data_IF_403218161080
#
_entry.id   IF_403218161080
#
_cell.length_a   1.000
_cell.length_b   1.000
_cell.length_c   1.000
_cell.angle_alpha   90.00
_cell.angle_beta   90.00
_cell.angle_gamma   90.00
#
_symmetry.space_group_name_H-M   'P 1'
#
loop_
_entity.id
_entity.type
_entity.pdbx_description
1 polymer ?
#
# COMPACT_ATOMS: atom_id res chain seq x y z
N UNK A 1 20.22 44.47 3.94
CA UNK A 1 18.59 43.60 4.99
C UNK A 1 18.93 43.88 5.92
N UNK A 2 17.97 44.60 7.31
CA UNK A 2 18.16 44.20 8.48
C UNK A 2 17.49 42.70 8.74
N UNK A 3 18.32 42.23 9.55
CA UNK A 3 17.73 40.88 10.27
C UNK A 3 16.76 40.70 10.88
N UNK A 4 15.38 40.16 10.69
CA UNK A 4 13.70 40.10 11.22
C UNK A 4 14.57 39.99 12.79
N UNK A 5 15.55 39.50 13.09
CA UNK A 5 15.76 39.10 15.12
C UNK A 5 16.33 40.98 15.82
N UNK A 6 16.89 41.37 14.40
CA UNK A 6 17.60 42.86 15.12
C UNK A 6 16.41 43.60 15.40
N UNK A 7 15.38 43.88 14.49
CA UNK A 7 14.29 44.24 14.92
C UNK A 7 13.28 44.29 15.80
N UNK A 8 13.18 42.54 15.68
CA UNK A 8 12.45 42.15 17.11
C UNK A 8 12.66 42.18 18.59
N UNK A 9 14.90 41.96 18.65
CA UNK A 9 15.64 42.55 19.91
C UNK A 9 15.08 44.32 19.95
N UNK A 10 15.28 45.14 19.41
CA UNK A 10 15.22 46.58 18.96
C UNK A 10 13.89 46.91 19.62
N UNK A 11 12.93 46.47 19.13
CA UNK A 11 11.16 46.39 19.39
C UNK A 11 11.13 45.86 20.95
N UNK A 12 11.38 44.97 21.13
CA UNK A 12 11.46 44.36 23.18
C UNK A 12 11.61 45.19 23.67
N UNK A 13 13.23 45.45 23.62
CA UNK A 13 14.27 46.34 24.66
C UNK A 13 13.20 47.81 24.77
N UNK A 14 12.54 48.66 23.94
CA UNK A 14 11.75 49.65 23.82
C UNK A 14 10.78 49.48 24.83
N UNK A 15 10.66 48.44 25.32
CA UNK A 15 9.15 48.51 26.06
C UNK A 15 7.80 47.82 25.56
N UNK A 16 6.98 47.89 26.92
CA UNK A 16 5.80 47.81 26.53
C UNK A 16 4.62 48.45 25.18
N UNK A 17 5.75 49.64 25.38
CA UNK A 17 4.48 51.17 24.02
C UNK A 17 5.05 50.22 22.82
N UNK A 18 5.75 49.27 22.72
CA UNK A 18 5.81 48.71 21.00
C UNK A 18 5.74 47.53 20.99
N UNK A 19 4.60 46.56 21.52
CA UNK A 19 4.39 45.92 21.57
C UNK A 19 3.09 45.32 20.15
N UNK A 20 2.52 46.93 19.91
CA UNK A 20 0.98 47.31 18.44
C UNK A 20 2.38 47.27 17.65
N UNK A 21 3.56 47.71 17.29
CA UNK A 21 4.17 47.66 16.47
C UNK A 21 5.09 46.30 15.83
N UNK A 22 5.52 45.58 16.70
CA UNK A 22 6.01 44.54 16.74
C UNK A 22 5.12 43.59 16.56
N UNK A 23 3.60 43.90 16.76
CA UNK A 23 2.43 42.72 16.32
C UNK A 23 2.32 42.99 14.55
N UNK A 24 2.36 44.81 14.39
CA UNK A 24 2.37 44.92 12.83
C UNK A 24 3.42 44.09 11.99
N UNK A 25 4.64 44.07 12.32
CA UNK A 25 5.32 43.71 11.79
C UNK A 25 5.41 42.32 11.86
N UNK A 26 5.07 41.06 12.94
CA UNK A 26 5.03 40.10 12.42
C UNK A 26 3.74 39.69 11.76
N UNK A 27 2.87 40.37 11.87
CA UNK A 27 1.22 40.13 11.07
C UNK A 27 2.00 40.32 9.64
N UNK A 28 2.66 41.23 9.49
CA UNK A 28 2.78 41.54 7.61
C UNK A 28 3.97 40.70 7.19
N UNK A 29 5.42 40.16 8.11
CA UNK A 29 5.72 38.93 7.92
C UNK A 29 4.81 37.70 7.62
N UNK A 30 3.53 37.43 8.27
CA UNK A 30 3.31 36.38 8.59
C UNK A 30 2.01 36.07 6.96
N UNK A 31 1.53 37.52 6.70
CA UNK A 31 1.46 37.84 5.77
C UNK A 31 2.10 37.78 4.36
N UNK A 32 3.09 37.72 4.45
CA UNK A 32 4.15 38.34 3.08
C UNK A 32 3.67 39.85 2.91
N UNK A 33 3.26 40.67 2.98
CA UNK A 33 2.70 41.70 3.17
C UNK A 33 4.55 42.79 3.32
N UNK A 34 5.03 42.63 2.07
CA UNK A 34 6.12 43.68 1.71
C UNK A 34 6.30 44.55 1.52
N UNK A 35 6.54 46.09 1.46
CA UNK A 35 6.56 47.07 0.77
C UNK A 35 7.02 47.39 -0.26
N UNK A 36 5.83 46.96 -1.29
CA UNK A 36 6.67 47.41 -2.95
C UNK A 36 7.40 47.75 -3.22
N UNK A 37 8.05 46.40 -4.22
CA UNK A 37 8.95 46.03 -5.35
C UNK A 37 9.43 44.77 -5.80
N UNK A 38 8.90 43.97 -5.25
CA UNK A 38 9.14 42.07 -5.61
C UNK A 38 8.43 41.90 -6.64
N UNK A 39 7.99 42.48 -7.78
CA UNK A 39 6.87 42.27 -8.90
C UNK A 39 6.63 40.83 -9.93
N UNK A 40 8.38 40.43 -9.28
CA UNK A 40 8.94 39.35 -9.77
C UNK A 40 9.50 37.80 -9.32
N UNK A 41 9.10 38.04 -7.36
CA UNK A 41 9.40 36.96 -6.53
C UNK A 41 8.22 36.63 -6.33
N UNK A 42 7.74 35.16 -6.33
CA UNK A 42 6.35 34.38 -6.32
C UNK A 42 6.16 34.90 -4.47
N UNK A 43 4.72 36.04 -4.89
CA UNK A 43 4.45 35.85 -3.39
C UNK A 43 3.89 35.15 -2.69
N UNK A 44 4.01 33.60 -3.06
CA UNK A 44 3.96 32.63 -2.16
C UNK A 44 5.21 31.96 -1.56
N UNK A 45 6.59 32.52 -1.99
CA UNK A 45 7.93 32.44 -1.90
C UNK A 45 8.13 33.18 -0.73
N UNK A 46 8.06 34.59 -0.58
CA UNK A 46 7.91 35.51 0.08
C UNK A 46 7.23 35.50 1.23
N UNK A 47 5.92 34.70 1.41
CA UNK A 47 5.23 34.70 2.48
C UNK A 47 5.42 33.15 3.24
N UNK A 48 5.88 32.05 2.63
CA UNK A 48 6.98 30.90 2.97
C UNK A 48 8.01 31.28 3.88
N UNK A 49 8.97 32.44 3.12
CA UNK A 49 10.26 32.45 4.47
C UNK A 49 9.28 33.22 4.96
N UNK A 50 8.88 34.30 5.11
CA UNK A 50 7.94 35.19 6.42
C UNK A 50 7.71 34.36 6.84
N UNK A 51 7.16 33.04 7.20
CA UNK A 51 6.03 31.95 8.12
C UNK A 51 7.60 31.61 8.55
N UNK A 52 8.47 31.07 8.27
CA UNK A 52 9.62 30.37 8.44
C UNK A 52 10.29 31.34 9.75
N UNK A 53 10.25 32.60 9.69
CA UNK A 53 10.65 33.64 10.30
C UNK A 53 10.11 34.07 11.43
N UNK A 54 8.90 33.46 11.32
CA UNK A 54 7.80 33.98 12.54
C UNK A 54 8.04 32.57 13.60
N UNK A 55 7.95 31.70 12.30
CA UNK A 55 7.93 30.18 13.54
C UNK A 55 9.01 30.58 14.71
N UNK A 56 10.60 30.80 13.66
CA UNK A 56 11.29 30.59 14.90
C UNK A 56 11.01 31.71 16.22
N UNK A 57 10.07 32.56 16.26
CA UNK A 57 9.91 33.50 17.34
C UNK A 57 8.34 32.88 18.48
N UNK A 58 7.76 31.52 17.66
CA UNK A 58 6.80 31.37 17.98
C UNK A 58 6.23 31.68 19.06
N UNK A 59 6.82 31.24 20.67
CA UNK A 59 6.48 32.06 21.61
C UNK A 59 5.75 33.25 21.51
N UNK A 60 6.81 34.42 21.31
CA UNK A 60 6.75 35.38 21.13
C UNK A 60 5.38 36.05 20.24
N UNK A 61 5.32 35.51 19.23
CA UNK A 61 4.37 35.14 17.87
C UNK A 61 2.53 34.92 19.01
N UNK A 62 2.90 33.63 19.71
CA UNK A 62 1.68 33.18 20.46
C UNK A 62 1.20 34.73 21.24
N UNK A 63 1.65 35.23 22.33
CA UNK A 63 1.54 36.02 23.40
C UNK A 63 1.01 37.22 22.31
N UNK A 64 1.48 37.49 20.87
CA UNK A 64 1.16 39.00 21.17
C UNK A 64 -0.06 38.24 19.54
N UNK A 65 -0.09 37.54 19.08
CA UNK A 65 -1.37 37.03 17.90
C UNK A 65 -2.85 37.19 19.54
N UNK A 66 -2.25 36.23 20.44
CA UNK A 66 -3.35 36.70 21.59
C UNK A 66 -4.00 37.97 22.45
N UNK A 67 -3.19 38.60 21.98
CA UNK A 67 -3.00 40.38 22.43
C UNK A 67 -3.81 41.18 21.11
N UNK A 68 -3.56 40.74 19.99
CA UNK A 68 -4.57 41.45 18.91
C UNK A 68 -5.30 41.04 17.74
N UNK A 69 -4.87 39.13 17.81
CA UNK A 69 -5.61 39.37 16.81
C UNK A 69 -5.79 38.01 17.01
N UNK A 70 -7.26 37.10 17.26
CA UNK A 70 -7.26 36.26 17.81
C UNK A 70 -7.54 35.02 16.66
N UNK A 71 -8.52 35.29 15.49
CA UNK A 71 -8.31 34.28 14.12
C UNK A 71 -6.45 34.58 13.50
N UNK A 72 -5.95 35.65 13.81
CA UNK A 72 -4.81 35.14 13.51
C UNK A 72 -3.92 33.80 14.07
N UNK A 73 -4.07 34.22 15.17
CA UNK A 73 -3.44 32.99 16.40
C UNK A 73 -4.11 31.21 15.90
N UNK A 74 -5.26 31.87 15.79
CA UNK A 74 -6.00 30.34 15.33
C UNK A 74 -5.63 29.71 14.15
N UNK A 75 -5.10 30.64 13.02
CA UNK A 75 -4.66 30.38 11.94
C UNK A 75 -3.28 29.56 12.10
N UNK A 76 -2.39 30.54 12.76
CA UNK A 76 -1.00 30.34 12.89
C UNK A 76 -0.88 28.37 13.77
N UNK A 77 -1.69 28.56 14.52
CA UNK A 77 -1.49 27.41 15.56
C UNK A 77 -1.88 26.73 15.29
N UNK A 78 -2.56 26.61 13.92
CA UNK A 78 -3.20 25.17 13.00
C UNK A 78 -1.68 25.11 11.69
N UNK A 79 -1.11 25.79 11.05
CA UNK A 79 -0.04 25.97 10.36
C UNK A 79 1.15 25.97 11.22
N UNK A 80 1.61 26.14 11.98
CA UNK A 80 3.03 25.80 12.95
C UNK A 80 3.11 25.59 13.90
N UNK A 81 4.27 24.83 14.39
CA UNK A 81 4.62 23.96 15.38
C UNK A 81 5.72 24.18 15.79
N UNK A 82 6.31 25.27 16.08
CA UNK A 82 7.41 26.04 16.43
C UNK A 82 7.48 26.82 17.97
N UNK A 83 6.34 25.99 18.80
CA UNK A 83 5.83 26.94 19.68
C UNK A 83 5.80 25.99 21.05
N UNK A 84 6.10 26.81 21.80
CA UNK A 84 5.43 25.88 23.35
C UNK A 84 4.51 25.88 23.91
N UNK A 85 3.67 24.71 23.55
CA UNK A 85 2.46 24.12 23.99
C UNK A 85 1.76 24.69 25.28
N UNK A 86 2.84 24.27 26.46
CA UNK A 86 2.67 24.56 27.70
C UNK A 86 2.40 26.12 28.32
N UNK A 87 3.47 26.94 27.13
CA UNK A 87 2.95 28.54 27.20
C UNK A 87 2.34 28.89 26.57
N UNK A 88 1.35 27.99 25.05
CA UNK A 88 0.25 28.52 24.61
C UNK A 88 -1.09 27.87 25.11
N UNK A 89 -1.08 27.36 26.11
CA UNK A 89 -2.11 26.37 26.80
C UNK A 89 -2.78 28.00 27.70
N UNK A 90 -1.42 27.83 28.65
CA UNK A 90 -1.53 29.06 29.80
C UNK A 90 -1.77 30.49 29.14
N UNK A 91 -1.69 31.14 28.02
CA UNK A 91 -1.82 32.31 27.03
C UNK A 91 -3.59 32.17 26.84
N UNK A 92 -3.91 31.03 26.68
CA UNK A 92 -5.28 30.60 26.11
C UNK A 92 -6.22 30.20 27.09
N UNK A 93 -5.47 30.11 28.50
CA UNK A 93 -6.12 29.58 29.44
C UNK A 93 -6.85 31.12 30.46
N UNK A 94 -5.69 31.80 30.30
CA UNK A 94 -5.82 33.26 30.80
C UNK A 94 -6.35 33.69 30.13
N UNK A 95 -6.87 33.98 28.96
CA UNK A 95 -7.34 34.80 28.04
C UNK A 95 -9.19 34.16 27.98
N UNK A 96 -9.40 33.06 28.29
CA UNK A 96 -10.39 32.14 27.91
C UNK A 96 -10.98 31.97 26.47
N UNK A 97 -9.99 31.41 25.70
CA UNK A 97 -10.15 31.32 24.46
C UNK A 97 -10.00 29.68 24.04
N UNK A 98 -10.92 29.58 24.51
CA UNK A 98 -11.86 27.81 24.25
C UNK A 98 -11.54 27.34 23.52
N UNK A 99 -11.90 27.74 21.98
CA UNK A 99 -11.59 27.10 20.62
C UNK A 99 -10.29 26.81 20.19
N UNK A 100 -9.09 27.73 20.41
CA UNK A 100 -7.92 27.54 20.48
C UNK A 100 -7.31 26.69 21.49
N UNK A 101 -7.80 26.46 22.86
CA UNK A 101 -6.98 25.61 23.55
C UNK A 101 -7.57 24.37 23.54
N UNK A 102 -8.96 23.97 23.04
CA UNK A 102 -9.40 22.59 22.68
C UNK A 102 -8.55 22.29 21.27
N UNK A 103 -8.26 22.86 20.52
CA UNK A 103 -7.05 22.65 19.70
C UNK A 103 -5.89 22.35 20.12
N UNK A 104 -4.99 23.23 20.72
CA UNK A 104 -4.24 22.00 21.69
C UNK A 104 -3.95 21.48 22.66
N UNK A 105 -5.18 21.03 23.48
CA UNK A 105 -5.46 20.02 23.84
C UNK A 105 -5.59 18.67 23.07
N UNK A 106 -6.10 18.82 21.88
CA UNK A 106 -6.53 18.05 21.03
C UNK A 106 -5.26 17.39 20.57
N UNK A 107 -4.37 18.15 20.44
CA UNK A 107 -3.08 17.95 19.32
C UNK A 107 -1.82 17.49 20.59
N UNK A 108 -2.21 17.72 22.06
CA UNK A 108 -1.08 17.28 23.22
C UNK A 108 -2.13 16.36 23.70
N UNK A 109 -3.00 15.54 23.31
CA UNK A 109 -3.43 14.54 23.44
C UNK A 109 -4.26 14.39 25.07
N UNK A 110 -4.66 15.42 25.53
CA UNK A 110 -5.61 15.90 26.67
C UNK A 110 -6.72 15.96 26.50
N UNK A 111 -7.52 14.86 25.66
CA UNK A 111 -8.75 14.59 24.82
C UNK A 111 -9.67 15.07 25.87
N UNK A 112 -9.77 14.13 26.82
CA UNK A 112 -11.18 14.41 28.42
C UNK A 112 -10.89 15.80 28.92
N UNK A 113 -10.17 16.86 28.84
CA UNK A 113 -10.04 17.60 29.33
C UNK A 113 -10.32 18.92 28.16
N UNK A 114 -10.41 18.53 27.02
CA UNK A 114 -10.96 19.37 26.22
C UNK A 114 -12.22 19.22 25.81
N UNK A 115 -12.95 17.83 26.43
CA UNK A 115 -14.13 17.72 25.79
C UNK A 115 -14.69 17.98 26.93
N UNK A 116 -14.27 18.09 28.06
CA UNK A 116 -15.15 19.33 29.76
C UNK A 116 -15.03 20.34 29.19
N UNK A 117 -13.93 21.00 28.76
CA UNK A 117 -13.69 22.44 27.97
C UNK A 117 -14.95 22.85 27.32
N UNK A 118 -15.39 21.88 25.83
CA UNK A 118 -16.32 22.23 25.12
C UNK A 118 -17.55 22.01 25.65
N UNK A 119 -17.65 21.05 26.69
CA UNK A 119 -19.47 20.60 26.97
C UNK A 119 -19.21 21.84 28.32
N UNK A 120 -18.52 22.13 29.60
CA UNK A 120 -18.88 22.95 30.35
C UNK A 120 -18.90 24.28 29.99
N UNK A 121 -17.58 24.82 29.28
CA UNK A 121 -17.81 26.30 29.06
C UNK A 121 -18.65 26.84 27.97
N UNK A 122 -18.60 26.05 26.59
CA UNK A 122 -19.02 26.41 24.91
C UNK A 122 -20.24 26.01 25.38
N UNK A 123 -20.69 24.87 26.00
CA UNK A 123 -22.31 24.47 26.18
C UNK A 123 -22.73 24.08 24.45
N UNK A 124 -21.98 23.93 23.73
CA UNK A 124 -22.32 23.75 22.62
C UNK A 124 -21.87 22.02 22.22
N UNK A 125 -23.32 21.09 21.87
CA UNK A 125 -23.27 20.14 22.07
C UNK A 125 -22.98 19.53 20.59
N UNK A 126 -23.67 20.01 19.79
CA UNK A 126 -22.80 19.33 18.57
C UNK A 126 -21.42 19.82 17.89
N UNK A 127 -20.92 20.68 18.55
CA UNK A 127 -18.94 20.55 18.46
C UNK A 127 -18.26 19.71 19.47
N UNK A 128 -18.87 19.20 20.48
CA UNK A 128 -18.23 17.96 21.24
C UNK A 128 -18.67 16.60 20.47
N UNK A 129 -19.94 16.70 19.70
CA UNK A 129 -20.06 15.48 19.46
C UNK A 129 -19.08 15.44 18.11
N UNK A 130 -19.06 16.34 17.15
CA UNK A 130 -18.13 16.50 16.26
C UNK A 130 -16.52 16.31 16.94
N UNK A 131 -15.95 16.89 17.86
CA UNK A 131 -14.60 16.12 18.49
C UNK A 131 -14.44 15.42 18.78
N UNK A 132 -15.90 14.30 19.65
CA UNK A 132 -16.15 12.91 20.08
C UNK A 132 -15.37 11.99 18.70
N UNK A 133 -16.60 12.40 17.42
CA UNK A 133 -16.48 11.56 16.11
C UNK A 133 -14.60 11.77 15.38
N UNK A 134 -14.17 13.50 15.73
CA UNK A 134 -13.06 12.85 15.04
C UNK A 134 -12.02 12.41 15.88
N UNK A 135 -11.82 11.98 17.48
CA UNK A 135 -11.16 11.62 18.07
C UNK A 135 -11.45 10.05 17.84
N UNK A 136 -12.55 9.68 17.34
CA UNK A 136 -12.51 8.22 17.38
C UNK A 136 -12.19 6.88 18.75
N UNK A 137 -12.30 8.13 19.77
CA UNK A 137 -11.73 7.35 21.52
C UNK A 137 -13.42 6.46 21.82
N UNK A 138 -13.56 5.68 22.00
CA UNK A 138 -14.70 5.01 23.00
C UNK A 138 -14.91 5.39 24.32
N UNK A 139 -13.65 5.47 25.32
CA UNK A 139 -13.61 5.80 26.24
C UNK A 139 -14.11 7.84 26.43
N UNK A 140 -13.54 8.51 25.62
CA UNK A 140 -14.42 9.25 25.14
C UNK A 140 -15.16 10.20 25.32
N UNK A 141 -16.01 8.73 24.18
CA UNK A 141 -17.53 8.83 24.50
C UNK A 141 -18.17 8.05 25.25
N UNK A 142 -17.08 7.69 26.17
CA UNK A 142 -18.23 7.08 27.34
C UNK A 142 -18.26 8.35 28.76
N UNK A 143 -17.09 9.22 28.49
CA UNK A 143 -16.93 10.23 29.11
C UNK A 143 -18.30 11.35 29.04
N UNK A 144 -18.12 11.84 27.35
CA UNK A 144 -19.03 12.39 27.06
C UNK A 144 -20.60 11.64 27.27
N UNK A 145 -21.05 10.68 27.16
CA UNK A 145 -22.67 9.91 27.58
C UNK A 145 -22.92 10.54 29.07
N UNK A 146 -22.02 9.96 29.82
CA UNK A 146 -22.40 10.14 31.07
C UNK A 146 -22.08 11.30 32.02
N UNK A 147 -21.78 12.00 31.29
CA UNK A 147 -21.77 14.01 31.42
C UNK A 147 -23.44 14.08 30.66
N UNK A 148 -23.97 13.76 29.77
CA UNK A 148 -24.72 13.84 28.80
C UNK A 148 -26.06 13.52 28.95
N UNK A 149 -25.76 12.49 29.93
CA UNK A 149 -27.67 12.04 29.98
C UNK A 149 -28.43 12.43 31.24
N UNK A 150 -28.24 13.43 32.10
CA UNK A 150 -28.67 13.65 32.92
C UNK A 150 -29.73 15.53 32.29
N UNK A 151 -29.21 15.49 30.65
CA UNK A 151 -29.83 17.15 30.05
C UNK A 151 -30.06 16.56 28.63
N UNK A 152 -31.91 16.56 28.82
CA UNK A 152 -32.68 15.73 28.06
C UNK A 152 -32.27 16.86 26.03
N UNK A 153 -31.31 18.24 26.10
CA UNK A 153 -31.46 18.63 25.31
C UNK A 153 -30.22 18.26 24.89
N UNK A 154 -29.30 17.99 25.58
CA UNK A 154 -28.16 17.00 25.17
C UNK A 154 -28.61 15.80 24.24
N UNK A 155 -29.21 14.52 24.94
CA UNK A 155 -29.29 13.78 24.10
C UNK A 155 -30.23 13.64 23.08
N UNK A 156 -31.11 15.33 22.85
CA UNK A 156 -31.93 15.37 21.45
C UNK A 156 -30.95 15.90 20.29
N UNK A 157 -29.48 16.47 20.64
CA UNK A 157 -28.56 16.99 19.53
C UNK A 157 -27.74 15.79 19.64
N UNK A 158 -27.53 14.24 20.68
CA UNK A 158 -26.97 13.20 20.37
C UNK A 158 -27.37 12.69 19.53
N UNK A 159 -28.97 12.63 19.33
CA UNK A 159 -29.62 11.86 18.30
C UNK A 159 -29.96 12.48 16.97
N UNK A 160 -30.03 13.75 16.95
CA UNK A 160 -29.90 14.30 15.60
C UNK A 160 -28.45 14.41 14.86
N UNK A 161 -27.10 14.04 15.21
CA UNK A 161 -25.40 14.58 15.03
C UNK A 161 -25.03 12.86 15.07
N UNK A 162 -25.45 11.94 15.96
CA UNK A 162 -24.48 10.95 16.34
C UNK A 162 -24.14 9.94 15.18
N UNK A 163 -25.03 9.78 14.03
CA UNK A 163 -25.40 9.25 13.30
C UNK A 163 -25.23 7.80 13.48
N UNK A 164 -24.09 7.01 13.01
CA UNK A 164 -23.81 5.61 13.04
C UNK A 164 -22.43 5.69 14.19
N UNK A 165 -21.91 6.72 14.56
CA UNK A 165 -20.37 6.83 15.34
C UNK A 165 -20.77 5.71 16.59
N UNK A 166 -22.09 5.76 17.32
CA UNK A 166 -21.87 4.86 18.84
C UNK A 166 -22.74 3.90 18.41
N UNK A 167 -23.18 2.62 19.17
CA UNK A 167 -24.07 1.77 19.41
C UNK A 167 -25.79 2.25 19.62
N UNK A 168 -26.23 2.03 18.81
CA UNK A 168 -27.72 2.32 19.25
C UNK A 168 -28.11 1.34 20.76
N UNK A 169 -27.84 0.44 21.40
CA UNK A 169 -28.24 -0.58 22.20
C UNK A 169 -27.79 0.36 23.35
N UNK A 170 -26.05 0.94 23.02
CA UNK A 170 -25.55 1.25 24.54
C UNK A 170 -26.02 2.53 24.35
N UNK A 171 -26.84 3.32 23.74
CA UNK A 171 -27.38 4.46 24.03
C UNK A 171 -28.42 4.32 24.36
N UNK A 172 -29.26 3.71 24.06
CA UNK A 172 -30.50 3.25 24.66
C UNK A 172 -30.71 2.74 26.27
N UNK A 173 -29.61 1.94 26.57
CA UNK A 173 -29.74 1.57 27.29
C UNK A 173 -29.00 2.46 28.47
N UNK A 174 -28.28 3.20 28.71
CA UNK A 174 -27.55 4.24 29.31
C UNK A 174 -28.89 5.51 29.72
N UNK A 175 -29.74 5.55 29.17
CA UNK A 175 -31.28 6.84 29.04
C UNK A 175 -31.35 6.29 30.62
N UNK A 176 -31.99 7.13 31.69
CA UNK A 176 -32.24 7.43 32.90
C UNK A 176 -33.69 6.98 32.68
N UNK A 177 -34.48 6.18 33.42
CA UNK A 177 -35.98 6.13 33.73
C UNK A 177 -36.77 7.12 34.05
N UNK A 178 -37.95 7.50 33.39
CA UNK A 178 -38.15 8.69 33.49
C UNK A 178 -37.74 10.40 33.46
N UNK A 179 -36.61 10.38 32.71
CA UNK A 179 -36.74 11.63 31.60
C UNK A 179 -37.59 11.79 30.79
N UNK A 180 -38.01 13.15 30.83
CA UNK A 180 -39.17 13.65 29.55
C UNK A 180 -37.97 14.51 28.47
N UNK A 181 -37.83 13.40 27.09
CA UNK A 181 -36.44 13.87 26.43
C UNK A 181 -37.74 14.53 24.88
N UNK A 182 -37.96 15.76 24.56
CA UNK A 182 -38.26 15.95 23.82
C UNK A 182 -38.06 15.34 22.14
N UNK A 183 -39.09 14.97 21.53
CA UNK A 183 -38.30 14.43 19.84
C UNK A 183 -37.51 12.57 20.04
N UNK A 184 -37.57 12.55 20.85
CA UNK A 184 -36.95 11.29 21.10
C UNK A 184 -37.24 9.89 19.94
N UNK A 185 -38.73 9.70 19.91
CA UNK A 185 -38.99 9.13 19.15
C UNK A 185 -38.68 9.07 17.43
N UNK A 186 -38.62 10.52 17.26
CA UNK A 186 -37.95 11.38 15.48
C UNK A 186 -36.36 10.85 16.14
N UNK A 187 -35.73 11.00 16.77
CA UNK A 187 -34.56 10.81 16.58
C UNK A 187 -33.86 9.56 16.59
N UNK A 188 -35.03 8.79 17.87
CA UNK A 188 -34.32 7.31 17.24
C UNK A 188 -34.65 6.89 15.68
N UNK A 189 -35.74 7.20 15.73
CA UNK A 189 -36.39 6.81 14.14
C UNK A 189 -35.26 7.10 13.24
N UNK A 190 -34.74 8.11 13.72
CA UNK A 190 -33.16 8.88 12.13
C UNK A 190 -32.38 7.91 12.28
N UNK A 191 -32.53 7.75 13.48
CA UNK A 191 -30.38 7.07 14.00
C UNK A 191 -30.51 5.22 13.28
N UNK A 192 -32.21 4.78 13.95
CA UNK A 192 -32.36 3.46 12.68
C UNK A 192 -32.25 3.88 11.20
N UNK A 193 -32.89 4.43 10.62
CA UNK A 193 -33.02 4.38 9.11
C UNK A 193 -31.30 4.84 8.96
N UNK A 194 -30.67 5.56 9.49
CA UNK A 194 -28.59 5.73 9.31
C UNK A 194 -28.55 4.27 9.35
N UNK A 195 -29.00 3.68 10.11
CA UNK A 195 -28.27 2.32 10.54
C UNK A 195 -28.56 1.24 9.24
N UNK A 196 -29.74 1.29 8.88
CA UNK A 196 -30.67 0.55 7.86
C UNK A 196 -29.71 0.92 6.32
N UNK A 197 -29.68 2.32 6.35
CA UNK A 197 -28.79 2.90 4.71
C UNK A 197 -27.57 2.42 4.83
N UNK A 198 -26.72 3.02 5.91
CA UNK A 198 -25.29 2.28 5.86
C UNK A 198 -25.39 0.30 5.49
N UNK A 199 -26.13 -0.35 6.43
CA UNK A 199 -25.94 -1.82 6.35
C UNK A 199 -26.83 -2.27 4.68
N UNK A 200 -27.35 -1.45 3.88
CA UNK A 200 -27.66 -1.43 2.19
C UNK A 200 -26.96 -1.04 1.48
N UNK A 201 -25.89 -0.05 1.94
CA UNK A 201 -24.62 0.34 1.43
C UNK A 201 -23.63 -0.61 1.60
N UNK A 202 -23.93 -1.04 2.48
CA UNK A 202 -22.07 -2.57 2.74
C UNK A 202 -22.85 -3.96 2.06
N UNK A 203 -24.15 -3.55 2.22
CA UNK A 203 -24.68 -4.81 1.32
C UNK A 203 -24.07 -5.02 0.02
N UNK A 204 -24.62 -3.85 -0.80
CA UNK A 204 -24.30 -3.10 -1.72
C UNK A 204 -23.00 -3.54 -2.58
N UNK A 205 -22.09 -3.02 -1.66
CA UNK A 205 -20.62 -3.05 -1.53
C UNK A 205 -19.80 -4.42 -2.14
N UNK A 206 -20.49 -5.21 -0.86
CA UNK A 206 -20.51 -7.01 -0.53
C UNK A 206 -21.19 -7.66 -1.97
N UNK A 207 -21.57 -7.25 -2.60
CA UNK A 207 -22.13 -7.53 -3.58
C UNK A 207 -21.45 -7.68 -4.70
N UNK A 208 -20.74 -6.12 -4.98
CA UNK A 208 -20.60 -5.63 -6.03
C UNK A 208 -18.91 -6.40 -5.88
N UNK A 209 -18.36 -6.08 -4.85
CA UNK A 209 -16.87 -7.14 -4.43
C UNK A 209 -16.98 -8.78 -5.33
N UNK A 210 -17.98 -9.47 -4.77
CA UNK A 210 -18.29 -10.39 -5.18
C UNK A 210 -18.50 -10.51 -6.51
N UNK A 211 -18.84 -9.91 -7.07
CA UNK A 211 -19.34 -9.80 -8.45
C UNK A 211 -17.52 -9.92 -9.39
N UNK A 212 -16.76 -8.96 -8.53
CA UNK A 212 -15.80 -8.06 -9.45
C UNK A 212 -14.77 -9.99 -8.91
N UNK A 213 -14.79 -10.35 -7.91
CA UNK A 213 -13.72 -11.30 -7.93
C UNK A 213 -13.58 -12.52 -8.53
N UNK A 214 -15.58 -13.00 -9.00
CA UNK A 214 -15.62 -14.01 -9.92
C UNK A 214 -15.67 -13.75 -11.16
N UNK A 215 -15.64 -12.39 -11.97
CA UNK A 215 -14.96 -11.61 -13.11
C UNK A 215 -13.58 -12.09 -13.01
N UNK A 216 -13.03 -11.72 -12.33
CA UNK A 216 -11.41 -11.85 -12.10
C UNK A 216 -10.83 -13.45 -12.72
N UNK A 217 -11.79 -14.09 -11.39
CA UNK A 217 -11.36 -15.49 -11.47
C UNK A 217 -11.53 -16.04 -12.96
N UNK A 218 -12.59 -16.02 -13.50
CA UNK A 218 -13.29 -16.35 -14.88
C UNK A 218 -12.55 -15.92 -15.98
N UNK A 219 -12.03 -15.04 -15.49
CA UNK A 219 -10.94 -14.13 -16.91
C UNK A 219 -9.80 -14.95 -16.89
N UNK A 220 -9.21 -15.15 -15.34
CA UNK A 220 -7.58 -16.17 -14.95
C UNK A 220 -8.28 -17.39 -15.95
N UNK A 221 -9.22 -18.13 -15.31
CA UNK A 221 -9.58 -19.51 -15.78
C UNK A 221 -9.69 -19.50 -17.30
N UNK A 222 -10.46 -18.35 -18.12
CA UNK A 222 -10.11 -18.62 -19.72
C UNK A 222 -8.99 -18.52 -20.03
N UNK A 223 -7.82 -17.64 -19.24
CA UNK A 223 -6.70 -17.49 -19.47
C UNK A 223 -5.51 -18.69 -19.56
N UNK A 224 -6.24 -19.30 -18.45
CA UNK A 224 -5.20 -21.03 -18.26
C UNK A 224 -5.69 -22.09 -19.31
N UNK A 225 -6.80 -21.69 -19.72
CA UNK A 225 -7.75 -22.28 -20.62
C UNK A 225 -7.09 -22.19 -22.18
N UNK A 226 -6.52 -21.11 -22.47
CA UNK A 226 -6.43 -21.09 -23.40
C UNK A 226 -5.08 -22.15 -24.06
N UNK A 227 -4.89 -22.51 -25.52
CA UNK A 227 -3.74 -22.89 -25.59
C UNK A 227 -2.53 -21.86 -26.44
N UNK A 228 -1.58 -22.13 -25.66
CA UNK A 228 0.19 -21.22 -26.39
C UNK A 228 0.44 -21.73 -27.28
N UNK A 229 0.52 -21.26 -29.04
CA UNK A 229 0.96 -21.84 -30.52
C UNK A 229 2.21 -21.85 -30.00
N UNK A 230 2.77 -23.11 -29.43
CA UNK A 230 4.61 -22.59 -30.40
C UNK A 230 4.23 -23.26 -31.67
N UNK A 231 5.63 -22.54 -32.40
CA UNK A 231 5.91 -22.40 -33.66
C UNK A 231 7.07 -22.92 -33.72
N UNK A 232 7.90 -23.91 -34.07
CA UNK A 232 9.15 -24.04 -33.74
C UNK A 232 9.60 -24.33 -35.68
N UNK A 233 10.70 -23.31 -35.62
CA UNK A 233 11.56 -22.88 -37.04
C UNK A 233 12.99 -23.62 -36.15
N UNK A 234 12.52 -24.68 -37.59
CA UNK A 234 13.25 -25.53 -37.71
C UNK A 234 15.05 -24.84 -38.72
N UNK A 235 16.08 -24.53 -38.26
CA UNK A 235 17.16 -23.81 -38.78
C UNK A 235 16.95 -25.26 -39.32
N UNK A 236 16.63 -25.35 -40.93
CA UNK A 236 17.63 -26.48 -42.14
C UNK A 236 18.96 -26.21 -41.82
N UNK A 237 19.95 -26.98 -41.48
CA UNK A 237 21.58 -27.34 -41.80
C UNK A 237 21.54 -26.72 -43.28
N UNK A 238 22.22 -25.63 -43.25
CA UNK A 238 22.76 -25.27 -45.14
C UNK A 238 23.50 -23.87 -45.01
N UNK A 239 23.00 -23.32 -43.98
CA UNK A 239 23.70 -21.62 -43.74
C UNK A 239 25.14 -21.62 -43.22
N UNK A 240 26.27 -22.12 -44.05
CA UNK A 240 27.97 -21.98 -43.58
C UNK A 240 27.85 -20.59 -43.77
N UNK A 241 27.64 -20.04 -42.20
CA UNK A 241 29.10 -18.71 -41.87
C UNK A 241 30.45 -18.70 -42.74
N UNK A 242 30.48 -18.44 -43.90
CA UNK A 242 31.89 -18.63 -44.42
C UNK A 242 32.50 -16.81 -43.66
N UNK A 243 33.14 -17.45 -42.25
CA UNK A 243 34.07 -16.02 -42.06
C UNK A 243 35.79 -16.48 -42.25
N UNK A 244 35.93 -15.35 -43.95
CA UNK A 244 37.15 -15.32 -44.31
C UNK A 244 37.88 -14.63 -43.54
N UNK A 245 39.08 -15.18 -42.65
CA UNK A 245 39.75 -14.33 -41.73
C UNK A 245 41.45 -14.51 -43.08
N UNK A 246 41.99 -12.61 -43.06
CA UNK A 246 42.68 -13.12 -44.45
C UNK A 246 43.96 -13.32 -44.03
N UNK A 247 45.03 -13.96 -44.80
CA UNK A 247 45.92 -14.81 -44.79
C UNK A 247 47.19 -14.01 -44.10
N UNK A 248 47.95 -14.36 -43.23
CA UNK A 248 49.28 -13.83 -43.33
C UNK A 248 50.15 -15.27 -42.66
N UNK A 249 51.52 -15.58 -43.49
CA UNK A 249 52.34 -16.31 -43.05
C UNK A 249 53.63 -16.17 -43.27
N UNK A 250 54.38 -16.66 -42.98
CA UNK A 250 54.64 -18.17 -41.55
C UNK A 250 56.40 -17.66 -40.93
N UNK A 251 56.34 -18.56 -39.55
CA UNK A 251 57.76 -18.18 -39.17
C UNK A 251 57.97 -18.76 -38.07
N UNK A 252 58.12 -20.11 -38.12
CA UNK A 252 59.23 -21.29 -36.91
C UNK A 252 58.64 -21.60 -35.96
N UNK A 253 58.48 -22.73 -35.66
CA UNK A 253 59.11 -23.27 -34.01
C UNK A 253 58.59 -23.24 -32.57
N UNK A 254 57.73 -23.51 -32.29
CA UNK A 254 57.81 -24.82 -30.93
C UNK A 254 58.06 -24.70 -29.14
N UNK A 255 56.96 -24.66 -28.87
CA UNK A 255 57.16 -25.30 -27.34
C UNK A 255 56.73 -24.38 -25.87
N UNK A 256 55.50 -24.55 -25.85
CA UNK A 256 55.68 -24.76 -23.89
C UNK A 256 55.31 -23.51 -22.90
N UNK A 257 54.23 -23.28 -22.62
CA UNK A 257 53.66 -22.95 -21.31
C UNK A 257 52.27 -22.69 -21.19
N UNK A 258 51.45 -23.78 -19.97
CA UNK A 258 49.96 -22.83 -19.45
C UNK A 258 49.72 -22.08 -19.26
N UNK A 259 48.22 -22.06 -19.15
CA UNK A 259 46.97 -22.45 -18.99
C UNK A 259 45.95 -21.30 -19.15
N UNK A 260 44.36 -21.71 -18.84
CA UNK A 260 43.33 -21.13 -19.14
C UNK A 260 42.34 -21.02 -20.10
N UNK A 261 41.23 -20.91 -20.16
CA UNK A 261 40.64 -21.81 -19.02
C UNK A 261 39.22 -22.68 -19.80
N UNK A 262 38.70 -24.13 -19.34
CA UNK A 262 37.93 -25.07 -19.55
C UNK A 262 36.45 -23.71 -19.77
N UNK A 263 36.12 -23.94 -21.54
CA UNK A 263 34.91 -23.75 -21.60
C UNK A 263 33.87 -24.27 -21.37
N UNK A 264 32.81 -24.73 -20.61
CA UNK A 264 31.59 -25.31 -20.15
C UNK A 264 30.62 -24.58 -21.00
N UNK A 265 30.71 -25.42 -21.87
CA UNK A 265 29.48 -25.36 -23.40
C UNK A 265 28.21 -25.18 -22.77
N UNK A 266 27.48 -24.02 -22.32
CA UNK A 266 26.30 -24.21 -21.52
C UNK A 266 24.78 -23.71 -22.31
N UNK A 267 25.43 -23.64 -23.44
CA UNK A 267 24.06 -23.37 -24.43
C UNK A 267 23.26 -24.55 -25.18
N UNK A 268 22.22 -25.30 -24.57
CA UNK A 268 21.47 -25.91 -25.67
C UNK A 268 20.19 -25.18 -26.24
N UNK A 269 20.32 -25.06 -27.13
CA UNK A 269 19.39 -24.48 -28.58
C UNK A 269 18.00 -25.38 -28.30
N UNK A 270 17.24 -24.13 -28.59
CA UNK A 270 15.72 -24.52 -28.18
C UNK A 270 15.40 -25.16 -29.62
N UNK A 271 14.15 -26.65 -29.56
CA UNK A 271 14.33 -27.39 -30.43
C UNK A 271 15.26 -28.72 -30.52
N UNK A 272 16.06 -28.83 -29.09
CA UNK A 272 17.06 -30.11 -29.46
C UNK A 272 16.74 -30.36 -27.54
N UNK A 273 16.79 -31.71 -27.92
CA UNK A 273 16.62 -32.46 -25.77
C UNK A 273 18.11 -31.87 -25.27
N UNK A 274 17.70 -31.26 -24.14
CA UNK A 274 18.83 -30.80 -23.55
C UNK A 274 19.87 -32.50 -22.77
N UNK A 275 18.94 -34.13 -22.85
CA UNK A 275 19.80 -34.76 -22.57
C UNK A 275 21.09 -35.60 -23.41
N UNK A 276 20.12 -35.47 -24.81
CA UNK A 276 21.04 -36.33 -25.92
C UNK A 276 20.81 -34.99 -26.89
N UNK A 277 20.76 -33.79 -27.12
CA UNK A 277 21.28 -33.02 -27.89
C UNK A 277 20.61 -33.39 -29.06
N UNK A 278 19.97 -33.89 -29.19
CA UNK A 278 19.12 -34.31 -30.84
C UNK A 278 17.95 -33.33 -31.01
N UNK A 279 18.10 -32.87 -32.25
CA UNK A 279 16.23 -32.18 -32.67
C UNK A 279 15.24 -33.43 -32.70
N UNK A 280 14.80 -32.24 -31.72
CA UNK A 280 12.96 -33.15 -32.47
C UNK A 280 12.29 -32.94 -33.55
N UNK A 281 11.98 -34.53 -34.27
CA UNK A 281 11.39 -34.42 -35.00
C UNK A 281 9.90 -34.17 -35.11
N UNK A 282 9.39 -34.31 -36.84
CA UNK A 282 7.75 -34.24 -36.33
C UNK A 282 7.18 -35.57 -36.11
N UNK A 283 7.70 -36.63 -36.77
CA UNK A 283 7.49 -38.37 -36.21
C UNK A 283 7.36 -38.61 -34.65
N UNK A 284 8.45 -37.85 -33.75
CA UNK A 284 8.76 -38.57 -32.14
C UNK A 284 7.71 -38.87 -32.01
N UNK A 285 8.28 -40.62 -31.76
CA UNK A 285 7.68 -41.30 -31.61
C UNK A 285 7.36 -41.31 -29.77
N UNK A 286 8.37 -40.99 -29.04
CA UNK A 286 9.14 -40.59 -27.98
C UNK A 286 8.06 -39.37 -27.14
N UNK A 287 7.50 -39.55 -25.62
CA UNK A 287 6.85 -38.27 -25.21
C UNK A 287 8.03 -37.67 -24.58
N UNK A 288 7.74 -36.46 -24.83
CA UNK A 288 8.66 -35.15 -24.66
C UNK A 288 7.87 -34.87 -23.50
N UNK A 289 8.55 -34.14 -22.77
CA UNK A 289 8.96 -33.03 -21.49
C UNK A 289 9.64 -31.83 -21.44
N UNK A 290 8.64 -30.69 -21.44
CA UNK A 290 9.14 -29.07 -20.94
C UNK A 290 8.81 -28.65 -20.52
N UNK A 291 9.55 -28.11 -19.66
CA UNK A 291 9.70 -27.44 -17.63
C UNK A 291 9.28 -26.08 -18.41
N UNK A 292 8.84 -25.72 -17.48
CA UNK A 292 9.00 -23.35 -17.75
C UNK A 292 10.15 -23.14 -17.75
N UNK A 293 10.80 -23.19 -17.11
CA UNK A 293 12.75 -23.10 -17.78
C UNK A 293 12.98 -22.57 -19.14
N UNK A 294 11.55 -23.30 -20.03
CA UNK A 294 12.08 -23.88 -21.41
C UNK A 294 12.93 -24.89 -21.66
N UNK A 295 13.66 -25.59 -20.75
CA UNK A 295 14.42 -26.57 -21.10
C UNK A 295 13.25 -28.06 -21.42
N UNK A 296 13.55 -28.61 -22.75
CA UNK A 296 12.80 -29.47 -22.61
C UNK A 296 13.56 -31.29 -23.22
N UNK A 297 13.20 -32.16 -22.75
CA UNK A 297 13.75 -33.51 -22.54
C UNK A 297 12.74 -34.63 -23.16
N UNK A 298 13.41 -35.59 -23.84
CA UNK A 298 12.76 -37.23 -24.31
C UNK A 298 12.79 -37.85 -22.42
N UNK A 299 11.33 -38.27 -22.98
CA UNK A 299 11.40 -39.16 -21.29
C UNK A 299 12.25 -40.25 -20.37
N UNK A 300 12.70 -40.72 -21.66
CA UNK A 300 14.30 -41.49 -21.41
C UNK A 300 15.21 -40.74 -21.10
N UNK A 301 15.52 -39.48 -21.92
CA UNK A 301 16.68 -38.54 -21.20
C UNK A 301 16.92 -38.25 -19.87
N UNK A 302 15.13 -37.52 -19.81
CA UNK A 302 15.27 -37.05 -18.73
C UNK A 302 15.86 -38.49 -17.14
N UNK A 303 15.13 -39.52 -17.39
CA UNK A 303 14.74 -40.42 -16.49
C UNK A 303 16.35 -40.92 -16.20
N UNK A 304 17.58 -40.97 -17.23
CA UNK A 304 18.84 -41.33 -17.58
C UNK A 304 19.84 -40.37 -16.67
N UNK A 305 19.18 -38.87 -17.41
CA UNK A 305 19.70 -38.12 -16.63
C UNK A 305 19.73 -38.03 -15.02
N UNK A 306 18.77 -38.29 -14.48
CA UNK A 306 18.08 -38.05 -13.06
C UNK A 306 18.86 -39.31 -12.27
N UNK A 307 18.93 -40.70 -12.63
CA UNK A 307 19.20 -41.22 -12.24
C UNK A 307 20.75 -42.20 -13.09
N UNK A 308 22.17 -41.42 -13.26
CA UNK A 308 23.18 -41.91 -14.12
C UNK A 308 23.84 -43.05 -13.96
N UNK A 309 24.12 -44.03 -12.58
CA UNK A 309 24.52 -45.29 -12.24
C UNK A 309 23.41 -46.95 -12.44
N UNK A 310 21.94 -46.52 -12.42
CA UNK A 310 21.34 -47.77 -12.78
C UNK A 310 20.56 -47.87 -13.95
N UNK A 311 21.37 -48.74 -15.00
CA UNK A 311 20.62 -49.38 -16.15
C UNK A 311 19.54 -50.37 -15.85
N UNK A 312 18.50 -49.68 -14.75
CA UNK A 312 17.15 -49.86 -14.58
C UNK A 312 16.23 -48.61 -15.56
N UNK A 313 16.82 -47.32 -15.32
CA UNK A 313 16.39 -46.11 -15.72
C UNK A 313 15.88 -46.22 -17.09
N UNK A 314 16.35 -46.40 -17.77
CA UNK A 314 16.23 -46.60 -19.40
C UNK A 314 15.11 -48.13 -19.42
N UNK A 315 14.99 -48.78 -19.28
CA UNK A 315 14.33 -50.25 -18.84
C UNK A 315 12.92 -49.71 -18.42
N UNK A 316 12.79 -48.67 -17.38
CA UNK A 316 12.07 -48.47 -16.69
C UNK A 316 10.72 -47.11 -17.31
N UNK A 317 11.81 -46.65 -18.35
CA UNK A 317 11.41 -45.27 -19.72
C UNK A 317 11.08 -46.43 -20.82
N UNK A 318 11.66 -47.29 -21.28
CA UNK A 318 10.86 -48.07 -22.13
C UNK A 318 9.78 -49.35 -21.60
N UNK A 319 10.13 -49.84 -20.16
CA UNK A 319 8.27 -50.78 -19.93
C UNK A 319 7.40 -49.21 -19.86
N UNK A 320 7.73 -48.02 -19.24
CA UNK A 320 6.10 -47.13 -19.14
C UNK A 320 6.20 -46.63 -20.48
N UNK A 321 6.80 -46.47 -21.45
CA UNK A 321 6.88 -46.37 -23.20
C UNK A 321 5.83 -47.47 -23.75
N UNK A 322 6.29 -48.75 -23.30
CA UNK A 322 5.63 -49.64 -23.65
C UNK A 322 4.38 -50.10 -23.00
N UNK A 323 4.08 -49.77 -21.69
CA UNK A 323 2.69 -49.57 -21.25
C UNK A 323 1.64 -48.66 -21.53
N UNK A 324 2.26 -47.61 -21.82
CA UNK A 324 1.81 -46.23 -22.40
C UNK A 324 1.66 -46.80 -24.20
N UNK A 325 1.52 -47.55 -25.02
CA UNK A 325 1.64 -47.72 -26.16
C UNK A 325 0.59 -49.05 -26.90
N UNK A 326 0.84 -49.70 -25.12
CA UNK A 326 -0.40 -50.67 -25.38
C UNK A 326 -1.68 -50.93 -25.06
N UNK A 327 -1.88 -48.99 -24.49
CA UNK A 327 -3.19 -48.63 -24.68
C UNK A 327 -3.53 -47.41 -25.60
N UNK A 328 -2.80 -47.72 -26.59
CA UNK A 328 -3.23 -46.75 -27.88
C UNK A 328 -3.40 -47.43 -29.08
N UNK A 329 -3.41 -48.92 -29.05
CA UNK A 329 -3.79 -49.88 -30.01
C UNK A 329 -5.34 -50.24 -30.01
N UNK A 330 -6.45 -49.46 -29.28
CA UNK A 330 -7.37 -49.45 -29.29
C UNK A 330 -8.30 -48.12 -29.29
N UNK A 331 -8.75 -47.90 -31.52
CA UNK A 331 -9.73 -47.20 -31.49
C UNK A 331 -9.14 -45.54 -31.18
N UNK A 332 -9.11 -44.96 -32.31
CA UNK A 332 -8.73 -43.34 -31.89
C UNK A 332 -9.38 -42.54 -31.29
N UNK A 333 -10.60 -42.67 -30.66
CA UNK A 333 -11.40 -42.24 -29.99
C UNK A 333 -11.12 -42.08 -28.59
N UNK A 334 -10.70 -43.20 -27.47
CA UNK A 334 -10.23 -43.47 -26.66
C UNK A 334 -9.04 -42.71 -26.08
N UNK A 335 -8.25 -42.82 -26.69
CA UNK A 335 -6.71 -41.86 -26.74
C UNK A 335 -7.07 -40.49 -26.41
N UNK A 336 -7.90 -39.44 -26.85
CA UNK A 336 -8.12 -38.24 -27.03
C UNK A 336 -9.06 -37.73 -25.43
N UNK A 337 -9.81 -38.90 -24.93
CA UNK A 337 -10.40 -38.46 -23.41
C UNK A 337 -9.45 -37.98 -22.45
N UNK A 338 -10.05 -37.05 -21.96
CA UNK A 338 -9.16 -35.58 -20.69
C UNK A 338 -8.77 -36.47 -19.42
N UNK A 339 -9.37 -37.97 -19.12
CA UNK A 339 -9.07 -38.41 -18.15
C UNK A 339 -8.26 -39.54 -18.90
N UNK A 340 -7.65 -39.96 -19.80
CA UNK A 340 -6.78 -41.07 -20.30
C UNK A 340 -5.58 -40.04 -20.49
N UNK A 341 -5.78 -38.47 -20.72
CA UNK A 341 -4.90 -37.78 -20.28
C UNK A 341 -4.12 -37.38 -18.91
N UNK A 342 -4.91 -36.85 -18.08
CA UNK A 342 -4.88 -36.92 -16.53
C UNK A 342 -4.59 -38.07 -16.26
N UNK A 343 -4.94 -39.11 -15.95
CA UNK A 343 -3.75 -40.26 -16.37
C UNK A 343 -2.36 -40.62 -16.53
N UNK A 344 -2.66 -40.47 -18.13
CA UNK A 344 -1.07 -40.39 -18.48
C UNK A 344 -0.28 -39.23 -17.91
N UNK A 345 -0.49 -38.22 -17.70
CA UNK A 345 0.28 -36.92 -17.09
C UNK A 345 0.51 -37.47 -15.38
N UNK A 346 -0.45 -38.11 -14.66
CA UNK A 346 -0.10 -38.70 -13.17
C UNK A 346 0.69 -39.33 -13.34
N UNK A 347 0.38 -40.59 -14.38
CA UNK A 347 1.96 -41.55 -13.78
C UNK A 347 3.42 -41.07 -14.50
N UNK A 348 3.26 -40.14 -15.11
CA UNK A 348 4.66 -39.85 -15.94
C UNK A 348 4.74 -38.38 -14.53
N UNK A 349 4.73 -37.72 -13.74
CA UNK A 349 4.49 -36.67 -12.68
C UNK A 349 4.50 -37.93 -11.40
N UNK A 350 4.49 -38.93 -11.13
CA UNK A 350 4.69 -40.05 -10.83
C UNK A 350 6.46 -40.40 -10.59
N UNK A 351 7.00 -40.39 -11.76
CA UNK A 351 8.09 -41.16 -12.20
C UNK A 351 9.07 -39.71 -11.93
N UNK A 352 8.85 -38.54 -11.89
CA UNK A 352 9.40 -37.46 -11.84
C UNK A 352 9.69 -36.77 -10.54
N UNK A 353 10.43 -37.49 -9.84
CA UNK A 353 10.56 -36.67 -8.35
C UNK A 353 10.71 -34.92 -8.19
N UNK A 354 11.74 -34.59 -9.21
CA UNK A 354 12.55 -33.59 -9.19
C UNK A 354 12.18 -32.46 -10.59
N UNK A 355 12.61 -31.05 -10.19
CA UNK A 355 12.72 -30.37 -11.30
C UNK A 355 13.54 -30.41 -12.41
N UNK A 356 13.57 -29.41 -13.46
CA UNK A 356 14.25 -29.40 -14.58
C UNK A 356 15.98 -29.61 -14.07
N UNK A 357 16.68 -31.08 -14.51
CA UNK A 357 18.03 -31.11 -14.14
C UNK A 357 19.10 -30.17 -13.95
N UNK A 358 18.70 -29.04 -15.36
CA UNK A 358 20.17 -27.95 -15.05
C UNK A 358 18.97 -27.01 -14.63
N UNK A 359 18.37 -26.79 -14.48
CA UNK A 359 17.92 -25.96 -13.75
C UNK A 359 17.11 -26.06 -11.73
N UNK A 360 17.82 -27.14 -11.20
CA UNK A 360 17.95 -27.71 -9.93
C UNK A 360 19.08 -27.23 -9.82
N UNK A 361 19.76 -26.05 -9.43
CA UNK A 361 20.66 -26.11 -8.25
C UNK A 361 20.42 -26.98 -6.67
N UNK A 362 21.08 -27.13 -6.59
CA UNK A 362 21.53 -28.50 -5.38
C UNK A 362 21.17 -27.88 -4.14
N UNK A 363 19.78 -27.91 -3.43
CA UNK A 363 19.84 -26.91 -2.04
C UNK A 363 21.38 -27.39 -1.27
N UNK A 364 21.69 -25.98 -1.27
CA UNK A 364 23.27 -26.37 -0.89
C UNK A 364 24.48 -26.16 -1.63
N UNK A 365 24.52 -24.62 -1.84
CA UNK A 365 25.27 -23.94 -1.50
C UNK A 365 25.25 -22.37 -1.65
#
# INVERSE_FOLDING_TARGET
>A
IVRPEQVIDQLQGQGQSYQPFLFFYMRALWKGQGTQNERGRGLTQVAAEGKTLVEDFGDLAVELFAEYDRPLLMEFLRSSQSYAFEKASQVCEARHYIPELVHLLSKTGQTKRALFLIIGELGDVSQAISFAKEQNDPDLWNDLLDYGMDKPRFIRGLLEEVGTAINPITLVRRIPEGLEIEGLRDGIGRMIREYEIQFSISEGVARVLRGEVAMGMDTLRAGQKKGVKFEVVHDRDGDVEVYVNPVEAPGEDKLRAAPEPVQVEKDVKPGFCVGCKKAFTEDEKETLIGFACGHVYHLSCLLSCASPTDPSATATAETLQSQMAARDDGDGYTARSVGAKVAHAHIVRNAIKDGCPVCVVPEGA
#
